data_IF_760276781642
#
_entry.id   IF_760276781642
#
_cell.length_a   1.000
_cell.length_b   1.000
_cell.length_c   1.000
_cell.angle_alpha   90.00
_cell.angle_beta   90.00
_cell.angle_gamma   90.00
#
_symmetry.space_group_name_H-M   'P 1'
#
loop_
_entity.id
_entity.type
_entity.pdbx_description
1 polymer ?
#
# COMPACT_ATOMS: atom_id res chain seq x y z
N UNK A 1 5.74 -0.20 16.68
CA UNK A 1 4.96 -0.15 15.20
C UNK A 1 4.29 1.17 15.48
N UNK A 2 3.82 2.00 14.40
CA UNK A 2 3.09 3.34 14.50
C UNK A 2 1.70 3.05 14.08
N UNK A 3 1.07 3.73 15.46
CA UNK A 3 -0.72 3.46 15.51
C UNK A 3 -0.84 3.55 13.96
N UNK A 4 -0.71 3.97 13.13
CA UNK A 4 -1.47 4.01 11.45
C UNK A 4 -0.91 2.64 10.62
N UNK A 5 -0.09 2.19 11.10
CA UNK A 5 -0.13 0.30 10.42
C UNK A 5 -0.66 -0.36 11.39
N UNK A 6 -0.45 -0.05 12.80
CA UNK A 6 -1.35 -1.02 13.25
C UNK A 6 -3.18 -1.28 13.17
N UNK A 7 -3.80 0.34 13.13
CA UNK A 7 -4.98 0.54 12.98
C UNK A 7 -5.30 -0.17 11.26
N UNK A 8 -3.65 0.08 10.50
CA UNK A 8 -4.18 -0.24 8.77
C UNK A 8 -4.12 -2.17 8.80
N UNK A 9 -3.27 -2.72 9.57
CA UNK A 9 -2.60 -4.02 10.19
C UNK A 9 -4.33 -5.04 10.39
N UNK A 10 -4.95 -3.82 11.96
CA UNK A 10 -6.11 -4.78 12.19
C UNK A 10 -7.80 -4.61 11.17
N UNK A 11 -7.95 -3.25 10.47
CA UNK A 11 -8.37 -3.49 9.47
C UNK A 11 -8.29 -4.62 8.48
N UNK A 12 -6.86 -4.39 8.45
CA UNK A 12 -7.14 -5.56 6.83
C UNK A 12 -7.43 -7.21 7.30
N UNK A 13 -6.79 -7.43 8.71
CA UNK A 13 -7.00 -8.77 9.13
C UNK A 13 -8.00 -8.85 9.81
N UNK A 14 -9.44 -8.33 10.29
CA UNK A 14 -10.86 -8.39 10.62
C UNK A 14 -11.41 -8.47 8.92
N UNK A 15 -10.80 -7.87 7.98
CA UNK A 15 -12.22 -7.80 6.87
C UNK A 15 -11.30 -8.55 5.62
N UNK A 16 -10.13 -9.66 5.83
CA UNK A 16 -9.64 -10.82 4.85
C UNK A 16 -10.16 -11.65 5.19
N UNK A 17 -10.93 -12.73 3.44
CA UNK A 17 -10.92 -13.96 3.46
C UNK A 17 -10.30 -14.86 4.45
N UNK A 18 -10.94 -15.86 5.02
CA UNK A 18 -10.41 -17.17 5.47
C UNK A 18 -9.27 -17.61 5.35
N UNK A 19 -9.31 -17.75 3.54
CA UNK A 19 -8.40 -18.41 3.15
C UNK A 19 -6.70 -17.84 2.79
N UNK A 20 -7.20 -16.50 3.03
CA UNK A 20 -5.98 -15.10 2.72
C UNK A 20 -4.81 -15.42 4.09
N UNK A 21 -3.79 -16.20 3.68
CA UNK A 21 -2.89 -16.40 4.82
C UNK A 21 -1.66 -15.04 4.64
N UNK A 22 -1.27 -14.59 5.59
CA UNK A 22 -0.07 -13.36 5.51
C UNK A 22 1.29 -13.52 6.21
N UNK A 23 1.68 -13.39 5.67
CA UNK A 23 3.33 -13.17 5.68
C UNK A 23 3.55 -11.55 6.21
N UNK A 24 4.35 -11.48 7.52
CA UNK A 24 4.57 -10.02 8.03
C UNK A 24 5.81 -9.33 7.67
N UNK A 25 6.33 -8.79 7.44
CA UNK A 25 7.64 -7.77 7.49
C UNK A 25 7.96 -6.77 7.76
N UNK A 26 8.93 -6.33 8.22
CA UNK A 26 8.78 -4.76 9.32
C UNK A 26 9.84 -3.91 7.74
N UNK A 27 8.92 -2.89 6.57
CA UNK A 27 9.53 -2.30 6.09
C UNK A 27 9.68 -0.50 6.66
N UNK A 28 9.80 -0.73 7.86
CA UNK A 28 10.18 0.91 8.48
C UNK A 28 10.01 1.73 7.60
N UNK A 29 8.81 2.10 6.87
CA UNK A 29 8.58 3.31 6.30
C UNK A 29 9.29 3.86 5.25
N UNK A 30 10.02 3.29 4.88
CA UNK A 30 10.99 3.34 3.56
C UNK A 30 11.08 2.45 2.35
N UNK A 31 11.62 2.86 1.49
CA UNK A 31 11.78 1.75 0.04
C UNK A 31 12.71 1.57 0.22
N UNK A 32 14.24 1.80 0.65
CA UNK A 32 15.50 1.28 1.00
C UNK A 32 15.12 0.17 2.32
N UNK A 33 14.37 0.10 3.29
CA UNK A 33 14.55 -0.42 4.31
C UNK A 33 13.17 -1.61 4.09
N UNK A 34 12.53 -1.14 3.19
CA UNK A 34 11.38 -2.26 2.72
C UNK A 34 11.79 -3.53 1.72
N UNK A 35 12.87 -2.38 0.71
CA UNK A 35 13.62 -3.56 -0.32
C UNK A 35 14.40 -4.47 0.46
N UNK A 36 15.11 -3.77 1.43
CA UNK A 36 16.02 -4.90 2.01
C UNK A 36 15.45 -5.90 3.43
N UNK A 37 14.49 -5.65 3.66
CA UNK A 37 13.59 -6.82 4.61
C UNK A 37 13.31 -7.48 3.41
N UNK A 38 12.49 -7.30 2.43
CA UNK A 38 12.08 -8.34 1.22
C UNK A 38 13.33 -9.13 0.96
N UNK A 39 14.03 -8.50 0.56
CA UNK A 39 15.48 -9.16 -0.32
C UNK A 39 15.70 -10.25 0.95
N UNK A 40 15.76 -9.73 2.24
CA UNK A 40 16.50 -10.57 3.34
C UNK A 40 15.51 -11.66 3.69
N UNK A 41 14.41 -11.56 3.36
CA UNK A 41 13.22 -12.54 3.27
C UNK A 41 13.40 -13.53 2.60
N UNK A 42 13.37 -13.23 1.10
CA UNK A 42 13.54 -14.04 -0.11
C UNK A 42 14.78 -15.29 0.14
N UNK A 43 16.01 -14.24 0.87
CA UNK A 43 17.35 -15.49 0.61
C UNK A 43 17.10 -16.79 1.94
N UNK A 44 16.03 -16.50 2.81
CA UNK A 44 15.36 -17.53 3.85
C UNK A 44 14.62 -19.29 2.45
N UNK A 45 15.54 -19.99 3.15
CA UNK A 45 15.57 -21.07 2.58
C UNK A 45 13.58 -21.37 2.67
N UNK A 46 13.00 -21.16 3.72
CA UNK A 46 11.56 -21.61 4.01
C UNK A 46 10.95 -20.59 3.28
N UNK A 47 11.52 -19.78 2.33
CA UNK A 47 10.57 -18.86 1.59
C UNK A 47 10.70 -19.37 -0.14
N UNK A 48 11.64 -19.82 -0.28
CA UNK A 48 12.09 -20.05 -2.00
C UNK A 48 10.78 -21.07 -2.20
N UNK A 49 10.13 -21.41 -1.54
CA UNK A 49 8.46 -22.02 -2.43
C UNK A 49 7.29 -21.53 -1.57
N UNK A 50 7.40 -20.39 -1.01
CA UNK A 50 6.11 -19.82 -0.92
C UNK A 50 5.82 -19.17 -2.01
N UNK A 51 4.33 -19.32 -2.32
CA UNK A 51 3.37 -18.80 -2.96
C UNK A 51 2.86 -17.25 -2.45
N UNK A 52 2.94 -16.89 -3.66
CA UNK A 52 3.09 -14.56 -3.01
C UNK A 52 1.76 -14.52 -4.06
N UNK A 53 0.42 -14.51 -3.73
CA UNK A 53 -0.29 -13.88 -4.66
C UNK A 53 -0.25 -12.13 -4.97
N UNK A 54 0.22 -11.38 -3.71
CA UNK A 54 -0.24 -9.62 -3.39
C UNK A 54 1.00 -9.59 -2.80
N UNK A 55 1.40 -8.24 -2.53
CA UNK A 55 2.24 -7.85 -1.82
C UNK A 55 1.90 -6.76 -1.40
N UNK A 56 1.30 -6.98 0.04
CA UNK A 56 0.44 -5.09 0.52
C UNK A 56 1.51 -4.51 1.58
N UNK A 57 1.55 -3.09 0.56
CA UNK A 57 2.47 -2.44 1.76
C UNK A 57 1.99 -1.45 2.65
N UNK A 58 2.45 -0.78 4.00
CA UNK A 58 1.92 0.08 4.68
C UNK A 58 2.04 1.51 4.08
N UNK A 59 3.07 1.64 2.83
CA UNK A 59 2.80 2.89 2.29
C UNK A 59 3.46 2.86 0.53
N UNK A 60 3.11 3.35 0.02
CA UNK A 60 3.66 3.62 -1.44
C UNK A 60 4.87 3.15 -1.52
N UNK A 61 5.59 4.04 -0.99
CA UNK A 61 7.81 4.17 -1.01
C UNK A 61 7.91 2.44 -0.60
N UNK A 62 6.94 2.13 0.63
CA UNK A 62 7.31 0.50 0.80
C UNK A 62 7.40 0.11 -0.06
N UNK A 63 5.55 -0.35 -0.39
CA UNK A 63 5.30 -0.96 -2.07
C UNK A 63 6.34 -1.32 -3.48
N UNK A 64 7.32 0.19 -3.51
CA UNK A 64 8.28 0.11 -4.60
C UNK A 64 9.34 -0.61 -4.13
N UNK A 65 9.75 -0.40 -2.76
CA UNK A 65 10.80 -0.88 -1.71
C UNK A 65 10.85 -2.32 -2.47
N UNK A 66 9.66 -2.92 -1.98
CA UNK A 66 9.16 -4.23 -2.05
C UNK A 66 9.41 -4.71 -3.41
N UNK A 67 8.91 -3.60 -4.56
CA UNK A 67 8.71 -4.08 -5.69
C UNK A 67 10.37 -4.16 -6.39
N UNK A 68 11.03 -3.31 -5.98
CA UNK A 68 12.79 -3.59 -6.72
C UNK A 68 13.26 -4.93 -5.66
N UNK A 69 13.13 -5.27 -4.90
CA UNK A 69 13.51 -6.31 -4.44
C UNK A 69 13.31 -7.65 -5.35
N UNK A 70 11.97 -7.75 -5.58
CA UNK A 70 11.83 -8.55 -6.74
C UNK A 70 12.39 -8.69 -7.99
N UNK A 71 12.50 -7.57 -8.61
CA UNK A 71 13.23 -7.01 -9.52
C UNK A 71 14.57 -6.89 -9.96
N UNK A 72 15.58 -7.35 -8.53
CA UNK A 72 16.86 -7.78 -8.33
C UNK A 72 16.90 -9.14 -8.34
N UNK A 73 16.54 -9.99 -8.04
CA UNK A 73 15.71 -11.44 -7.91
C UNK A 73 16.25 -11.90 -9.42
N UNK A 74 17.28 -12.50 -10.17
CA UNK A 74 17.87 -12.67 -11.41
C UNK A 74 17.26 -14.17 -11.80
N UNK A 75 15.87 -14.97 -11.09
CA UNK A 75 15.76 -16.16 -11.39
C UNK A 75 15.17 -16.89 -12.26
N UNK A 76 14.87 -17.82 -12.75
CA UNK A 76 13.94 -18.36 -13.65
C UNK A 76 12.51 -17.98 -13.58
N UNK A 77 11.79 -17.64 -12.16
CA UNK A 77 10.49 -17.09 -11.50
C UNK A 77 10.47 -15.22 -12.03
N UNK A 78 11.11 -14.80 -12.87
CA UNK A 78 11.40 -13.23 -12.86
C UNK A 78 9.82 -12.97 -14.38
N UNK A 79 9.49 -14.14 -14.58
CA UNK A 79 7.82 -14.09 -15.35
C UNK A 79 7.16 -14.17 -14.35
N UNK A 80 7.14 -15.12 -13.10
CA UNK A 80 6.46 -14.86 -12.09
C UNK A 80 6.16 -13.41 -11.48
N UNK A 81 7.10 -12.86 -10.74
CA UNK A 81 7.39 -11.88 -10.16
C UNK A 81 7.06 -10.40 -10.88
N UNK A 82 6.94 -11.01 -12.44
CA UNK A 82 6.55 -9.22 -13.43
C UNK A 82 5.28 -8.89 -12.88
N UNK A 83 4.71 -10.05 -12.93
CA UNK A 83 3.04 -9.96 -12.46
C UNK A 83 2.67 -9.80 -11.28
N UNK A 84 3.04 -9.79 -10.03
CA UNK A 84 3.17 -9.96 -8.96
C UNK A 84 2.53 -8.54 -8.65
N UNK A 85 1.32 -8.47 -8.17
CA UNK A 85 0.60 -7.00 -7.98
C UNK A 85 0.92 -6.59 -6.34
N UNK A 86 1.41 -5.44 -6.28
CA UNK A 86 1.87 -4.81 -5.37
C UNK A 86 0.57 -3.30 -4.96
N UNK A 87 0.37 -3.01 -3.48
CA UNK A 87 -0.61 -2.47 -3.73
C UNK A 87 -0.22 -1.54 -1.95
N UNK A 88 -0.53 -0.26 -2.02
CA UNK A 88 0.03 0.64 -1.31
C UNK A 88 -0.71 1.50 -0.67
N UNK A 89 -0.13 2.23 0.36
CA UNK A 89 -1.14 3.40 0.92
C UNK A 89 -0.90 4.93 0.50
N UNK A 90 -1.26 5.94 0.95
CA UNK A 90 -0.91 7.34 0.67
C UNK A 90 -1.79 8.15 -0.63
N UNK A 91 -1.44 7.42 -1.30
CA UNK A 91 -2.02 7.87 -3.47
C UNK A 91 -1.91 9.13 -3.38
N UNK A 92 -0.84 9.89 -3.12
CA UNK A 92 -0.54 11.02 -3.73
C UNK A 92 -0.28 10.78 -5.13
N UNK A 93 -1.05 12.06 -5.79
CA UNK A 93 -0.89 12.19 -7.33
C UNK A 93 0.56 12.06 -7.93
N UNK A 94 1.53 12.57 -7.40
CA UNK A 94 3.03 12.45 -8.14
C UNK A 94 3.57 11.34 -7.89
N UNK A 95 2.95 9.88 -7.12
CA UNK A 95 3.48 8.89 -6.48
C UNK A 95 2.19 7.66 -6.75
N UNK A 96 1.65 7.57 -5.99
CA UNK A 96 0.98 6.39 -5.81
C UNK A 96 0.46 6.16 -6.99
N UNK A 97 -0.89 7.34 -7.28
CA UNK A 97 -1.54 7.42 -8.06
C UNK A 97 -1.04 7.05 -9.81
N UNK A 98 0.55 7.98 -9.57
CA UNK A 98 1.03 7.76 -11.40
C UNK A 98 1.66 6.27 -11.35
N UNK A 99 2.11 6.15 -10.24
CA UNK A 99 2.67 4.68 -10.13
C UNK A 99 1.87 3.51 -10.59
N UNK A 100 0.09 3.63 -10.03
CA UNK A 100 -0.55 2.97 -10.45
C UNK A 100 -0.95 2.87 -11.75
N UNK A 101 -0.99 4.19 -12.14
CA UNK A 101 -1.67 4.60 -13.62
C UNK A 101 -0.48 4.08 -14.54
N UNK A 102 1.04 4.19 -14.01
CA UNK A 102 1.97 3.19 -15.30
C UNK A 102 2.42 1.63 -14.65
N UNK A 103 1.45 1.29 -13.90
CA UNK A 103 1.43 -0.06 -14.01
C UNK A 103 2.68 -0.37 -12.73
N UNK A 104 3.07 0.17 -11.85
CA UNK A 104 4.23 -0.30 -10.97
C UNK A 104 3.40 -0.58 -9.82
N UNK A 105 2.36 -0.06 -9.38
CA UNK A 105 1.27 -0.62 -8.35
C UNK A 105 -0.08 -0.95 -8.88
N UNK A 106 -0.43 -2.08 -8.46
CA UNK A 106 -1.91 -2.46 -8.63
C UNK A 106 -2.95 -1.66 -8.12
N UNK A 107 -2.82 -1.09 -7.05
CA UNK A 107 -3.64 -0.53 -6.32
C UNK A 107 -2.69 0.43 -5.20
N UNK A 108 -3.43 1.94 -4.86
CA UNK A 108 -3.43 2.31 -3.63
C UNK A 108 -4.38 3.39 -2.88
N UNK A 109 -4.21 3.61 -1.68
CA UNK A 109 -5.16 3.79 -0.80
C UNK A 109 -4.92 5.15 -0.86
N UNK A 110 -5.82 6.21 -1.23
CA UNK A 110 -5.72 7.69 -1.55
C UNK A 110 -6.30 7.96 0.23
N UNK A 111 -5.05 8.69 1.03
CA UNK A 111 -4.98 9.39 2.24
C UNK A 111 -4.87 10.41 1.78
N UNK A 112 -6.22 11.76 1.73
CA UNK A 112 -6.11 13.20 2.01
C UNK A 112 -4.91 13.40 2.79
N UNK A 113 -3.88 14.67 2.13
CA UNK A 113 -3.30 15.31 2.60
C UNK A 113 -3.94 16.31 3.96
N UNK A 114 -3.81 16.03 5.42
CA UNK A 114 -4.54 16.78 6.34
C UNK A 114 -4.20 18.11 6.91
N UNK A 115 -2.81 18.43 6.51
CA UNK A 115 -2.38 19.43 6.30
C UNK A 115 -3.47 20.83 6.25
N UNK A 116 -3.85 21.24 5.13
CA UNK A 116 -4.65 22.24 4.31
C UNK A 116 -6.26 22.04 5.08
N UNK A 117 -6.82 21.06 5.51
CA UNK A 117 -8.14 21.06 6.17
C UNK A 117 -7.81 21.92 8.00
N UNK A 118 -6.49 20.98 8.53
CA UNK A 118 -6.49 21.82 9.73
C UNK A 118 -6.21 23.08 9.70
N UNK A 119 -5.45 23.70 8.88
CA UNK A 119 -5.35 25.13 8.75
C UNK A 119 -6.62 26.26 8.80
N UNK A 120 -7.49 25.14 7.69
CA UNK A 120 -8.78 25.74 7.91
C UNK A 120 -9.69 25.83 9.12
N UNK A 121 -9.61 25.04 9.60
CA UNK A 121 -9.91 24.60 10.79
C UNK A 121 -9.87 25.42 11.99
N UNK A 122 -8.34 25.35 12.27
CA UNK A 122 -7.84 26.62 12.87
C UNK A 122 -8.64 28.04 12.66
N UNK A 123 -8.09 28.46 11.27
CA UNK A 123 -8.23 30.02 10.86
C UNK A 123 -10.22 29.95 11.13
N UNK A 124 -10.90 28.98 10.97
CA UNK A 124 -12.01 29.29 11.32
C UNK A 124 -12.39 29.65 12.77
N UNK A 125 -11.68 28.70 13.52
CA UNK A 125 -11.88 28.59 15.06
C UNK A 125 -11.30 30.40 15.37
N UNK A 126 -10.36 30.76 14.76
CA UNK A 126 -9.69 32.32 15.31
C UNK A 126 -10.61 33.54 15.08
N UNK A 127 -11.35 33.15 13.75
CA UNK A 127 -12.25 34.02 13.14
C UNK A 127 -13.91 33.82 14.12
N UNK A 128 -13.96 32.90 14.36
CA UNK A 128 -15.36 32.93 15.13
C UNK A 128 -15.46 32.89 16.64
N UNK A 129 -14.09 32.44 17.36
CA UNK A 129 -14.31 32.56 18.68
C UNK A 129 -14.48 31.01 18.89
N UNK A 130 -14.79 30.25 18.23
CA UNK A 130 -15.19 28.77 18.47
C UNK A 130 -14.55 27.89 18.80
N UNK A 131 -14.36 26.85 19.25
CA UNK A 131 -13.68 25.74 19.67
C UNK A 131 -13.79 24.68 18.44
N UNK A 132 -12.35 24.15 17.48
CA UNK A 132 -12.90 23.26 16.53
C UNK A 132 -13.69 21.97 17.22
N UNK A 133 -13.70 21.21 16.24
CA UNK A 133 -14.21 19.39 16.45
C UNK A 133 -12.87 18.93 17.45
N UNK A 134 -13.53 18.09 18.68
CA UNK A 134 -12.47 17.24 18.86
C UNK A 134 -11.55 16.24 18.46
N UNK A 135 -12.62 16.03 16.69
CA UNK A 135 -11.75 15.35 16.01
C UNK A 135 -12.74 15.71 14.63
N UNK A 136 -11.62 15.14 13.63
CA UNK A 136 -12.03 14.99 12.14
C UNK A 136 -11.53 14.58 11.57
N UNK A 137 -12.50 13.83 10.87
CA UNK A 137 -12.19 12.61 9.59
C UNK A 137 -12.14 12.93 8.09
N UNK A 138 -11.43 12.54 7.73
CA UNK A 138 -11.10 12.22 6.10
C UNK A 138 -11.77 11.21 5.36
N UNK A 139 -12.13 11.14 4.53
CA UNK A 139 -12.78 9.99 3.85
C UNK A 139 -11.12 9.30 2.67
N UNK A 140 -10.93 8.26 3.19
CA UNK A 140 -9.92 7.30 2.24
C UNK A 140 -10.91 6.43 1.13
N UNK A 141 -10.01 6.16 0.31
CA UNK A 141 -10.66 5.45 -1.13
C UNK A 141 -9.88 4.83 -2.12
N UNK A 142 -9.74 3.73 -2.27
CA UNK A 142 -9.04 2.92 -3.56
C UNK A 142 -8.86 3.50 -4.92
N UNK A 143 -7.45 3.72 -4.83
CA UNK A 143 -7.09 3.84 -6.49
C UNK A 143 -6.41 3.01 -7.38
N UNK A 144 -7.30 2.66 -8.31
CA UNK A 144 -8.44 2.42 -8.48
C UNK A 144 -9.87 1.91 -7.54
N UNK A 145 -10.58 2.75 -8.03
CA UNK A 145 -12.05 2.29 -7.04
C UNK A 145 -12.01 0.72 -7.17
N UNK A 146 -12.98 -0.05 -6.79
CA UNK A 146 -12.87 -1.60 -6.46
C UNK A 146 -13.42 -2.11 -7.34
N UNK A 147 -14.50 -1.53 -8.34
CA UNK A 147 -15.25 -2.13 -9.56
C UNK A 147 -14.16 -2.04 -10.76
N UNK A 148 -12.97 -1.20 -10.62
CA UNK A 148 -11.94 -1.27 -11.47
C UNK A 148 -10.74 -1.83 -11.63
N UNK A 149 -10.81 -2.60 -10.46
CA UNK A 149 -9.80 -3.07 -9.78
C UNK A 149 -10.17 -5.02 -10.95
N UNK A 150 -11.59 -5.31 -10.45
CA UNK A 150 -12.71 -6.67 -10.72
C UNK A 150 -11.89 -6.52 -12.55
N UNK A 151 -12.51 -5.54 -13.14
CA UNK A 151 -12.13 -5.05 -14.75
C UNK A 151 -11.13 -6.05 -14.91
N UNK A 152 -10.24 -5.36 -14.54
CA UNK A 152 -8.46 -5.73 -14.59
C UNK A 152 -8.11 -6.85 -14.20
N UNK A 153 -8.40 -7.55 -13.55
CA UNK A 153 -8.40 -9.27 -13.36
C UNK A 153 -9.05 -9.75 -14.56
N UNK A 154 -10.38 -9.42 -14.46
CA UNK A 154 -11.00 -10.68 -15.67
C UNK A 154 -10.19 -10.41 -16.94
N UNK A 155 -9.84 -9.25 -17.48
CA UNK A 155 -8.97 -8.82 -18.82
C UNK A 155 -8.37 -9.73 -18.27
N UNK A 156 -7.15 -9.99 -17.27
CA UNK A 156 -5.34 -10.50 -17.10
C UNK A 156 -5.86 -11.49 -17.33
N UNK A 157 -6.78 -12.32 -17.18
CA UNK A 157 -7.57 -14.15 -16.91
C UNK A 157 -7.46 -14.35 -18.37
N UNK A 158 -7.62 -13.26 -19.51
CA UNK A 158 -8.11 -13.55 -20.72
C UNK A 158 -7.39 -13.53 -21.90
N UNK A 159 -6.04 -13.12 -20.63
CA UNK A 159 -4.72 -13.32 -22.21
C UNK A 159 -3.84 -14.40 -21.60
#
# INVERSE_FOLDING_TARGET
QSSSAQKRTAGMLETKPKNIQVVSLKGKWTEKSSERAVLSWLALATSQNALIDVVGAQDDSMAMGARKAFQKISSEDKARWSRLPFTGCDGLPATGQKWVREGWLAATIYIPPLAGTAIEILAKAMRDGAQPPAQTLTQSFSFPPLEGLVRRQAQAARK
#
